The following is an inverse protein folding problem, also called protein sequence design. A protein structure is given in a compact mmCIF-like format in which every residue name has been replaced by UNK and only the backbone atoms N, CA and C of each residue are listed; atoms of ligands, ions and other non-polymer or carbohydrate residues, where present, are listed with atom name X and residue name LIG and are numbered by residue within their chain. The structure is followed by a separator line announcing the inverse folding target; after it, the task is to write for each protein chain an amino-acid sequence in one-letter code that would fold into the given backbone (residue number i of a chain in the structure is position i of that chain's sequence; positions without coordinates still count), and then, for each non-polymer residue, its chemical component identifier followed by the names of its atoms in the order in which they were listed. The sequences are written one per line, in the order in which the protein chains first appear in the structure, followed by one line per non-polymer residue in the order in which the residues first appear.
data_IF_864324196393
#
_entry.id   IF_864324196393
#
_cell.length_a   1.000
_cell.length_b   1.000
_cell.length_c   1.000
_cell.angle_alpha   90.00
_cell.angle_beta   90.00
_cell.angle_gamma   90.00
#
_symmetry.space_group_name_H-M   'P 1'
#
loop_
_entity.id
_entity.type
_entity.pdbx_description
1 polymer ?
#
# COMPACT_ATOMS: atom_id res chain seq x y z
N UNK A 1 -13.13 -0.71 -1.20
CA UNK A 1 -11.55 -1.02 -1.18
C UNK A 1 -11.15 -1.77 -2.59
N UNK A 2 -12.38 -2.61 -3.04
CA UNK A 2 -12.23 -3.64 -3.95
C UNK A 2 -11.81 -2.65 -5.35
N UNK A 3 -12.43 -1.92 -5.15
CA UNK A 3 -12.26 -0.87 -6.92
C UNK A 3 -10.79 -0.54 -6.69
N UNK A 4 -10.01 -0.24 -5.65
CA UNK A 4 -8.89 0.69 -5.00
C UNK A 4 -7.82 -1.05 -5.54
N UNK A 5 -7.84 -1.99 -5.37
CA UNK A 5 -7.23 -3.27 -5.42
C UNK A 5 -6.92 -3.76 -6.65
N UNK A 6 -8.09 -3.82 -7.29
CA UNK A 6 -8.17 -3.53 -8.87
C UNK A 6 -7.98 -2.41 -9.74
N UNK A 7 -7.47 -1.48 -9.09
CA UNK A 7 -6.74 -0.61 -10.05
C UNK A 7 -5.23 -0.53 -10.17
N UNK A 8 -4.81 -0.98 -8.52
CA UNK A 8 -3.38 -1.06 -8.76
C UNK A 8 -2.93 -2.68 -8.33
N UNK A 9 -3.32 -3.67 -8.39
CA UNK A 9 -3.41 -4.72 -8.33
C UNK A 9 -2.21 -5.05 -7.49
N UNK A 10 -2.10 -4.51 -6.52
CA UNK A 10 -1.27 -4.35 -5.33
C UNK A 10 -2.10 -4.37 -3.98
N UNK A 11 -1.85 -5.05 -2.57
CA UNK A 11 -2.52 -4.39 -1.49
C UNK A 11 -2.26 -3.63 -0.69
N UNK A 12 -0.93 -3.42 -0.58
CA UNK A 12 -0.20 -2.51 -0.12
C UNK A 12 -0.64 -0.76 -0.79
N UNK A 13 -0.31 -0.83 -2.03
CA UNK A 13 -0.65 0.30 -2.96
C UNK A 13 -2.06 0.28 -2.81
N UNK A 14 -2.96 -0.25 -2.55
CA UNK A 14 -4.61 -0.01 -2.44
C UNK A 14 -4.67 0.46 -0.91
N UNK A 15 -3.96 0.09 -0.19
CA UNK A 15 -4.05 1.07 1.57
C UNK A 15 -3.54 2.14 1.12
N UNK A 16 -2.72 2.29 0.86
CA UNK A 16 -2.13 3.90 0.82
C UNK A 16 -2.95 4.57 0.46
N UNK A 17 -3.85 4.28 -0.94
CA UNK A 17 -4.72 5.29 -1.89
C UNK A 17 -6.14 5.05 -1.03
N UNK A 18 -6.02 4.22 -0.13
CA UNK A 18 -7.44 3.98 0.80
C UNK A 18 -7.26 5.42 1.39
N UNK A 19 -5.71 5.51 2.59
CA UNK A 19 -5.56 6.23 3.65
C UNK A 19 -5.18 7.37 3.07
N UNK A 20 -4.58 7.45 2.09
CA UNK A 20 -3.96 8.76 1.46
C UNK A 20 -4.78 9.46 0.28
N UNK A 21 -5.75 8.67 -0.77
CA UNK A 21 -6.46 9.39 -1.75
C UNK A 21 -5.51 8.62 -2.48
N UNK A 22 -6.22 8.66 -3.96
CA UNK A 22 -6.25 7.96 -5.19
C UNK A 22 -4.76 9.03 -5.93
N UNK A 23 -5.63 10.49 -5.71
CA UNK A 23 -4.74 11.41 -6.32
C UNK A 23 -3.22 11.85 -6.14
N UNK A 24 -2.76 10.87 -4.30
CA UNK A 24 -1.70 11.09 -4.05
C UNK A 24 -1.05 9.90 -4.46
N UNK A 25 -1.34 9.00 -4.28
CA UNK A 25 -0.90 7.77 -4.33
C UNK A 25 -0.54 7.76 -6.09
N UNK A 26 -1.33 7.81 -7.03
CA UNK A 26 -1.26 8.16 -8.15
C UNK A 26 0.37 9.33 -8.70
N UNK A 27 0.45 10.38 -7.75
CA UNK A 27 1.03 11.37 -8.03
C UNK A 27 2.43 10.74 -7.64
N UNK A 28 2.27 10.06 -6.74
CA UNK A 28 3.85 9.29 -6.03
C UNK A 28 4.73 7.88 -7.06
N UNK A 29 3.38 7.29 -7.51
CA UNK A 29 3.90 6.46 -8.79
C UNK A 29 4.71 7.13 -9.84
N UNK A 30 3.70 8.31 -10.29
CA UNK A 30 4.42 9.01 -11.32
C UNK A 30 5.29 9.60 -11.48
N UNK A 31 5.99 10.20 -10.46
CA UNK A 31 6.83 10.91 -9.43
C UNK A 31 8.49 10.12 -9.22
N UNK A 32 7.49 7.91 -9.40
CA UNK A 32 9.33 7.52 -8.95
C UNK A 32 8.92 7.33 -7.62
N UNK A 33 8.60 7.91 -6.73
CA UNK A 33 8.85 8.03 -5.41
C UNK A 33 8.48 6.77 -4.91
N UNK A 34 7.27 5.80 -5.29
CA UNK A 34 6.61 4.57 -4.61
C UNK A 34 6.77 3.60 -6.01
N UNK A 35 7.19 2.19 -6.42
CA UNK A 35 6.68 1.84 -7.49
C UNK A 35 5.30 0.83 -7.32
N UNK A 36 4.81 1.09 -8.89
CA UNK A 36 3.46 0.16 -8.50
C UNK A 36 3.20 -1.24 -8.21
N UNK A 37 4.14 -2.01 -7.89
CA UNK A 37 4.11 -3.17 -7.17
C UNK A 37 4.48 -3.41 -5.75
N UNK A 38 4.79 -2.12 -5.03
CA UNK A 38 4.57 -1.81 -3.57
C UNK A 38 6.07 -2.20 -3.06
N UNK A 39 6.57 -2.65 -3.51
CA UNK A 39 8.21 -3.09 -3.54
C UNK A 39 9.02 -1.82 -2.48
N UNK A 40 8.47 -0.91 -2.44
CA UNK A 40 9.07 0.28 -1.87
C UNK A 40 8.12 1.45 -1.09
N UNK A 41 7.23 1.11 -0.50
CA UNK A 41 6.06 1.59 0.53
C UNK A 41 6.57 2.23 1.54
N UNK A 42 7.82 1.93 1.78
CA UNK A 42 8.64 2.72 2.70
C UNK A 42 9.15 4.18 2.46
N UNK A 43 9.03 3.91 1.36
CA UNK A 43 9.03 5.52 0.35
C UNK A 43 7.82 6.60 0.51
N UNK A 44 6.91 6.03 1.01
CA UNK A 44 5.75 7.07 1.34
C UNK A 44 5.90 8.40 2.06
N UNK A 45 5.47 9.37 1.29
CA UNK A 45 5.95 10.52 1.75
C UNK A 45 5.28 10.85 2.66
N UNK A 46 3.78 10.49 3.18
CA UNK A 46 3.04 10.71 3.90
C UNK A 46 3.68 9.99 5.19
N UNK A 47 3.71 10.42 6.28
CA UNK A 47 4.16 9.73 7.77
C UNK A 47 2.97 8.77 8.26
N UNK A 48 2.12 9.16 7.94
CA UNK A 48 0.95 8.57 8.55
C UNK A 48 0.42 7.41 7.86
N UNK A 49 0.29 7.70 6.61
CA UNK A 49 -0.31 6.54 5.37
C UNK A 49 1.17 5.81 5.45
N UNK A 50 2.43 6.21 5.70
CA UNK A 50 3.63 5.41 5.44
C UNK A 50 3.39 4.10 6.50
N UNK A 51 3.04 4.74 7.39
CA UNK A 51 2.56 3.82 9.12
C UNK A 51 1.64 2.96 9.24
N UNK A 52 0.62 3.40 8.61
CA UNK A 52 -0.31 2.87 8.32
C UNK A 52 0.01 1.73 7.47
N UNK A 53 0.11 1.54 6.42
CA UNK A 53 0.55 0.87 5.16
C UNK A 53 1.30 -0.44 5.81
N UNK A 54 2.32 -0.03 6.22
CA UNK A 54 3.54 -0.85 7.05
C UNK A 54 3.01 -1.65 8.14
N UNK A 55 2.35 -1.38 8.72
CA UNK A 55 1.58 -2.35 10.28
C UNK A 55 0.88 -2.92 9.62
N UNK A 56 -0.40 -2.68 8.01
CA UNK A 56 -1.45 -3.41 8.08
C UNK A 56 -0.74 -4.92 7.01
N UNK A 57 0.44 -4.19 6.58
CA UNK A 57 1.08 -5.48 5.68
C UNK A 57 1.96 -6.58 6.51
N UNK A 58 2.38 -5.63 7.65
CA UNK A 58 2.86 -6.81 8.59
C UNK A 58 2.00 -7.87 9.47
N UNK A 59 0.63 -7.40 9.80
CA UNK A 59 -0.36 -7.88 10.62
C UNK A 59 -0.83 -8.94 9.39
N UNK A 60 -0.54 -8.62 8.31
CA UNK A 60 -1.65 -9.77 7.28
C UNK A 60 -0.91 -10.45 7.30
N UNK A 61 0.82 -10.37 7.28
CA UNK A 61 1.81 -11.23 7.15
C UNK A 61 1.68 -12.32 7.58
N UNK A 62 1.43 -12.02 9.07
CA UNK A 62 1.77 -12.60 10.45
C UNK A 62 0.27 -13.95 10.12
N UNK A 63 -1.00 -13.25 9.65
CA UNK A 63 -2.25 -13.62 10.05
C UNK A 63 -2.29 -14.99 8.61
N UNK A 64 -1.61 -14.67 7.53
CA UNK A 64 -1.44 -15.37 6.44
C UNK A 64 -0.64 -16.63 6.93
N UNK A 65 0.73 -16.21 7.71
CA UNK A 65 1.71 -17.37 8.30
C UNK A 65 0.60 -18.31 9.47
N UNK A 66 -0.29 -17.51 9.67
CA UNK A 66 -1.07 -18.87 10.70
C UNK A 66 -1.63 -19.74 10.18
N UNK A 67 -2.59 -18.97 8.67
CA UNK A 67 -3.66 -19.88 8.10
C UNK A 67 -3.12 -20.47 6.96
N UNK A 68 -1.96 -20.61 6.69
CA UNK A 68 -1.42 -21.09 5.13
C UNK A 68 -0.34 -22.26 5.79
N UNK A 69 -1.03 -22.86 6.49
CA UNK A 69 0.36 -23.81 6.59
C UNK A 69 0.74 -24.77 5.58
#
# INVERSE_FOLDING_TARGET
MLGLLEKYNNYPVALAAYNAGIGNVDEWIQKGIIKKDGSDIENIPYKETNNYVRKIVRDYRIYQDLYEE
#
